data_IF_153788876695
#
_entry.id   IF_153788876695
#
_cell.length_a   1.000
_cell.length_b   1.000
_cell.length_c   1.000
_cell.angle_alpha   90.00
_cell.angle_beta   90.00
_cell.angle_gamma   90.00
#
_symmetry.space_group_name_H-M   'P 1'
#
loop_
_entity.id
_entity.type
_entity.pdbx_description
1 polymer ?
#
# COMPACT_ATOMS: atom_id res chain seq x y z
N UNK A 1 -18.13 -10.33 -0.71
CA UNK A 1 -16.87 -8.95 -1.26
C UNK A 1 -16.08 -8.61 0.33
N UNK A 2 -14.58 -8.92 0.82
CA UNK A 2 -14.38 -8.06 1.84
C UNK A 2 -13.73 -7.20 2.04
N UNK A 3 -13.32 -5.98 2.79
CA UNK A 3 -12.86 -4.46 2.54
C UNK A 3 -12.16 -4.55 3.62
N UNK A 4 -10.51 -3.97 3.39
CA UNK A 4 -9.79 -3.44 4.66
C UNK A 4 -9.15 -1.88 4.50
N UNK A 5 -9.32 -1.07 5.82
CA UNK A 5 -8.93 0.30 5.54
C UNK A 5 -8.36 0.76 6.58
N UNK A 6 -7.02 1.67 6.33
CA UNK A 6 -6.33 2.29 7.47
C UNK A 6 -6.19 3.52 7.27
N UNK A 7 -5.91 4.70 8.13
CA UNK A 7 -5.46 5.60 7.42
C UNK A 7 -4.89 6.30 8.77
N UNK A 8 -3.49 7.22 8.35
CA UNK A 8 -2.88 7.98 8.98
C UNK A 8 -2.57 9.22 9.14
N UNK A 9 -2.60 10.21 10.44
CA UNK A 9 -2.22 11.35 9.83
C UNK A 9 -0.71 12.03 10.03
N UNK A 10 0.03 12.55 9.11
CA UNK A 10 1.18 12.59 8.89
C UNK A 10 1.77 14.31 9.45
N UNK A 11 2.55 14.96 10.01
CA UNK A 11 2.98 16.17 9.84
C UNK A 11 3.81 16.88 9.22
N UNK A 12 3.30 16.45 7.81
CA UNK A 12 4.00 17.08 6.61
C UNK A 12 3.01 17.06 5.42
N UNK A 13 3.11 18.26 4.18
CA UNK A 13 2.55 18.18 3.54
C UNK A 13 1.92 17.51 2.60
N UNK A 14 1.04 17.46 1.86
CA UNK A 14 0.58 16.08 1.09
C UNK A 14 1.64 16.12 -0.06
N UNK A 15 1.56 16.72 -0.36
CA UNK A 15 3.11 16.82 -1.91
C UNK A 15 4.09 16.39 -1.27
N UNK A 16 4.75 16.37 0.31
CA UNK A 16 6.30 16.17 0.40
C UNK A 16 6.04 14.68 0.82
N UNK A 17 4.98 13.75 1.53
CA UNK A 17 4.00 12.52 1.64
C UNK A 17 4.35 12.03 -0.12
N UNK A 18 3.44 12.29 -1.15
CA UNK A 18 2.99 11.88 -1.88
C UNK A 18 4.59 12.01 -2.93
N UNK A 19 5.49 12.50 -2.47
CA UNK A 19 7.06 12.34 -2.97
C UNK A 19 7.40 11.37 -2.50
N UNK A 20 7.62 10.63 -1.13
CA UNK A 20 7.84 9.23 -0.97
C UNK A 20 7.29 8.24 -1.40
N UNK A 21 5.62 8.73 -1.43
CA UNK A 21 4.97 7.31 -1.28
C UNK A 21 3.67 6.98 -2.92
N UNK A 22 4.07 8.01 -3.47
CA UNK A 22 3.98 8.03 -4.64
C UNK A 22 4.16 7.32 -5.98
N UNK A 23 5.29 7.17 -5.95
CA UNK A 23 6.27 6.08 -6.68
C UNK A 23 5.94 4.51 -6.76
N UNK A 24 5.65 4.04 -7.78
CA UNK A 24 5.44 2.75 -7.71
C UNK A 24 6.12 1.69 -7.13
N UNK A 25 7.69 2.15 -7.28
CA UNK A 25 8.27 1.70 -7.11
C UNK A 25 9.38 1.82 -5.93
N UNK A 26 8.52 2.51 -5.01
CA UNK A 26 9.07 3.43 -3.83
C UNK A 26 8.68 2.29 -2.86
N UNK A 27 8.36 1.19 -2.69
CA UNK A 27 7.93 0.61 -1.20
C UNK A 27 8.86 0.26 -0.64
N UNK A 28 10.04 -0.25 -1.20
CA UNK A 28 11.71 -0.34 0.12
C UNK A 28 11.87 1.20 0.57
N UNK A 29 11.80 2.04 0.50
CA UNK A 29 12.07 3.21 0.54
C UNK A 29 11.26 3.93 1.82
N UNK A 30 9.73 3.29 2.26
CA UNK A 30 9.44 3.94 3.31
C UNK A 30 8.26 2.42 4.18
N UNK A 31 8.78 1.25 3.25
CA UNK A 31 8.13 -0.12 4.46
C UNK A 31 9.37 -1.20 4.66
N UNK A 32 9.30 -1.25 5.88
CA UNK A 32 10.84 -2.06 5.86
C UNK A 32 10.51 -3.41 5.87
N UNK A 33 9.40 -3.81 5.93
CA UNK A 33 9.06 -5.46 5.50
C UNK A 33 8.99 -5.39 4.15
N UNK A 34 9.43 -4.80 3.10
CA UNK A 34 9.64 -4.93 2.14
C UNK A 34 10.99 -4.20 1.25
N UNK A 35 12.36 -5.15 1.56
CA UNK A 35 13.11 -4.28 1.26
C UNK A 35 13.55 -4.07 -0.19
N UNK A 36 12.73 -5.11 -0.84
CA UNK A 36 13.24 -5.08 -2.57
C UNK A 36 11.97 -4.98 -3.33
N UNK A 37 12.40 -4.18 -4.64
CA UNK A 37 11.11 -3.80 -5.63
C UNK A 37 11.78 -3.76 -7.00
N UNK A 38 11.21 -4.25 -7.75
CA UNK A 38 11.70 -4.30 -9.32
C UNK A 38 10.84 -4.23 -10.17
N UNK A 39 10.43 -3.12 -11.00
CA UNK A 39 9.84 -3.13 -12.34
C UNK A 39 10.03 -3.62 -13.48
N UNK A 40 8.73 -4.31 -13.98
CA UNK A 40 8.75 -4.54 -15.23
C UNK A 40 7.98 -4.25 -16.23
N UNK A 41 7.64 -4.77 -17.03
CA UNK A 41 6.48 -4.34 -18.28
C UNK A 41 6.23 -2.98 -18.40
N UNK A 42 7.18 -2.08 -18.63
CA UNK A 42 7.11 -0.46 -18.61
C UNK A 42 6.88 -0.30 -17.53
N UNK A 43 6.90 -0.94 -15.98
CA UNK A 43 6.73 0.14 -14.93
C UNK A 43 5.38 -0.31 -14.29
N UNK A 44 4.45 -1.31 -15.03
CA UNK A 44 3.27 -1.03 -14.65
C UNK A 44 3.29 -2.35 -14.00
N UNK A 45 4.15 -3.25 -13.73
CA UNK A 45 4.67 -4.57 -12.54
C UNK A 45 5.29 -4.12 -11.20
N UNK A 46 5.18 -4.64 -10.63
CA UNK A 46 6.43 -4.42 -9.68
C UNK A 46 6.06 -6.22 -8.38
N UNK A 47 7.89 -6.45 -8.71
CA UNK A 47 7.96 -7.55 -8.36
C UNK A 47 8.31 -7.49 -6.54
N UNK A 48 7.87 -7.35 -5.76
CA UNK A 48 8.24 -7.27 -4.27
C UNK A 48 8.90 -8.66 -3.72
N UNK A 49 9.78 -8.08 -2.59
CA UNK A 49 10.26 -9.60 -1.86
C UNK A 49 10.35 -9.08 -0.31
N UNK A 50 9.70 -9.78 0.38
CA UNK A 50 9.30 -9.48 1.58
C UNK A 50 10.41 -9.88 2.64
N UNK A 51 10.37 -9.11 4.03
CA UNK A 51 12.49 -9.79 4.80
C UNK A 51 12.01 -10.75 4.68
N UNK A 52 11.09 -12.02 5.16
CA UNK A 52 11.28 -13.35 5.06
C UNK A 52 11.68 -13.81 4.11
N UNK A 53 11.64 -13.34 2.96
CA UNK A 53 12.04 -13.98 1.36
C UNK A 53 10.50 -14.59 0.58
N UNK A 54 9.33 -14.34 1.05
CA UNK A 54 8.63 -14.06 0.16
C UNK A 54 8.07 -13.22 -0.94
N UNK A 55 7.36 -13.52 -2.23
CA UNK A 55 7.60 -12.69 -3.30
C UNK A 55 5.83 -12.40 -3.11
N UNK A 56 5.94 -11.09 -3.83
CA UNK A 56 4.43 -10.75 -4.04
C UNK A 56 4.94 -9.66 -5.27
N UNK A 57 3.81 -10.12 -6.06
CA UNK A 57 3.97 -9.43 -7.83
C UNK A 57 2.39 -8.31 -7.86
N UNK A 58 2.87 -7.58 -8.17
CA UNK A 58 1.68 -6.15 -7.95
C UNK A 58 1.42 -5.72 -9.22
N UNK A 59 0.43 -5.28 -9.80
CA UNK A 59 0.37 -4.56 -11.25
C UNK A 59 -0.78 -3.43 -10.66
N UNK A 60 -0.21 -2.34 -11.46
CA UNK A 60 -0.63 -0.83 -11.05
C UNK A 60 -1.79 -0.99 -11.99
N UNK A 61 -3.01 -0.16 -11.97
CA UNK A 61 -3.98 -0.70 -12.47
C UNK A 61 -4.77 1.18 -12.88
N UNK A 62 -4.29 2.18 -12.22
CA UNK A 62 -4.34 3.11 -12.09
C UNK A 62 -3.34 4.50 -11.24
N UNK A 63 -3.12 5.50 -11.65
CA UNK A 63 -2.29 6.55 -11.42
C UNK A 63 -2.68 7.77 -11.77
N UNK A 64 -3.03 8.48 -10.46
CA UNK A 64 -3.28 9.41 -10.92
C UNK A 64 -2.61 10.88 -9.92
N UNK A 65 -1.29 11.60 -10.44
CA UNK A 65 -0.16 11.82 -9.90
C UNK A 65 -1.28 13.66 -8.94
N UNK A 66 -1.98 14.30 -9.54
CA UNK A 66 -2.00 15.36 -9.51
C UNK A 66 -3.67 15.04 -8.24
N UNK A 67 -4.03 13.77 -8.43
CA UNK A 67 -5.10 13.66 -6.92
C UNK A 67 -4.55 13.06 -5.44
N UNK A 68 -3.33 12.49 -6.16
CA UNK A 68 -1.98 12.44 -5.24
C UNK A 68 -2.78 10.28 -4.43
N UNK A 69 -3.12 9.63 -5.65
CA UNK A 69 -3.34 8.47 -5.85
C UNK A 69 -3.28 7.43 -6.82
N UNK A 70 -2.67 5.89 -6.60
CA UNK A 70 -3.13 5.29 -7.17
C UNK A 70 -3.59 3.49 -6.38
N UNK A 71 -3.58 3.00 -7.54
CA UNK A 71 -4.39 1.91 -6.82
C UNK A 71 -3.61 0.30 -7.97
N UNK A 72 -3.61 -0.42 -7.38
CA UNK A 72 -2.69 -1.76 -7.87
C UNK A 72 -3.27 -3.29 -7.74
N UNK A 73 -3.29 -3.68 -8.14
CA UNK A 73 -3.89 -5.69 -7.87
C UNK A 73 -3.15 -6.52 -7.49
N UNK A 74 -2.94 -7.54 -6.99
CA UNK A 74 -2.06 -8.69 -6.89
C UNK A 74 -2.15 -9.67 -8.08
N UNK A 75 -1.21 -10.07 -8.58
CA UNK A 75 -1.08 -11.23 -9.28
C UNK A 75 -0.21 -12.34 -9.06
N UNK A 76 0.23 -12.22 -7.73
CA UNK A 76 0.71 -13.06 -7.19
C UNK A 76 0.86 -12.78 -5.47
N UNK A 77 0.88 -13.75 -4.69
CA UNK A 77 0.80 -13.76 -3.32
C UNK A 77 0.71 -14.42 -2.36
N UNK A 78 1.86 -14.51 -1.23
CA UNK A 78 1.17 -15.93 -0.46
C UNK A 78 -0.32 -15.47 0.76
N UNK A 79 -0.84 -14.85 -0.22
CA UNK A 79 -2.15 -14.50 0.73
C UNK A 79 -3.59 -15.25 0.56
N UNK A 80 -4.30 -15.53 1.21
CA UNK A 80 -5.46 -16.37 1.20
C UNK A 80 -6.79 -15.60 0.55
N UNK A 81 -6.36 -14.49 -0.62
CA UNK A 81 -7.28 -13.58 -1.11
C UNK A 81 -7.42 -13.97 -2.52
N UNK A 82 -8.03 -13.49 -3.06
CA UNK A 82 -8.36 -13.69 -4.53
C UNK A 82 -8.98 -11.94 -5.05
N UNK A 83 -9.51 -11.90 -6.32
CA UNK A 83 -9.24 -10.48 -6.68
C UNK A 83 -9.26 -8.99 -5.77
N UNK A 84 -8.20 -8.93 -5.36
CA UNK A 84 -7.31 -8.10 -4.67
C UNK A 84 -7.31 -6.72 -5.51
N UNK A 85 -7.94 -5.05 -5.06
CA UNK A 85 -7.77 -4.36 -5.29
C UNK A 85 -7.40 -3.25 -4.56
N UNK A 86 -6.15 -2.50 -3.96
CA UNK A 86 -5.93 -1.08 -3.41
C UNK A 86 -5.51 -0.25 -4.18
N UNK A 87 -6.15 0.91 -2.84
CA UNK A 87 -5.57 2.12 -3.72
C UNK A 87 -5.04 2.76 -1.98
N UNK A 88 -3.96 3.65 -2.89
CA UNK A 88 -3.15 4.02 -1.63
C UNK A 88 -3.58 5.74 -1.68
N UNK A 89 -3.75 6.82 -1.37
CA UNK A 89 -4.45 8.27 -1.16
C UNK A 89 -3.88 9.29 -0.37
N UNK A 90 -3.23 10.39 -0.55
CA UNK A 90 -2.60 11.27 0.14
C UNK A 90 -3.79 12.46 -0.34
N UNK A 91 -4.27 13.00 1.08
CA UNK A 91 -4.72 14.14 1.15
C UNK A 91 -4.61 15.11 2.18
N UNK A 92 -4.58 16.19 1.54
CA UNK A 92 -3.98 17.84 2.68
C UNK A 92 -5.19 17.56 3.76
N UNK A 93 -4.43 17.64 5.08
CA UNK A 93 -5.31 17.58 6.46
C UNK A 93 -4.95 19.00 7.70
N UNK A 94 -5.55 19.92 7.08
CA UNK A 94 -4.61 20.66 8.01
C UNK A 94 -3.52 21.74 7.13
N UNK A 95 -2.78 21.35 7.99
CA UNK A 95 -1.38 22.21 7.71
C UNK A 95 -0.46 20.60 7.46
N UNK A 96 -1.01 19.37 7.69
CA UNK A 96 -0.81 18.01 7.47
C UNK A 96 -1.23 17.14 6.18
N UNK A 97 -0.68 15.78 6.57
CA UNK A 97 -1.66 15.10 5.30
C UNK A 97 -2.38 13.99 6.10
N UNK A 98 -3.10 13.21 5.43
CA UNK A 98 -4.02 12.45 5.70
C UNK A 98 -3.45 10.99 4.62
N UNK A 99 -3.06 9.90 5.16
CA UNK A 99 -2.90 8.72 3.97
C UNK A 99 -3.76 7.46 4.29
N UNK A 100 -4.66 7.07 3.06
CA UNK A 100 -5.62 6.09 3.52
C UNK A 100 -5.19 5.10 2.83
N UNK A 101 -5.25 3.80 3.17
CA UNK A 101 -5.01 2.31 2.35
C UNK A 101 -5.28 1.46 2.35
N UNK A 102 -6.78 1.41 1.31
CA UNK A 102 -7.44 0.41 1.37
C UNK A 102 -7.31 -0.37 0.48
N UNK A 103 -8.11 -1.58 0.47
CA UNK A 103 -8.52 -2.64 -0.12
C UNK A 103 -9.84 -3.80 -0.25
N UNK A 104 -10.32 -4.09 -1.42
CA UNK A 104 -11.30 -5.06 -1.34
C UNK A 104 -10.82 -6.15 -2.13
N UNK A 105 -11.26 -7.52 -1.57
CA UNK A 105 -10.92 -8.73 -1.81
C UNK A 105 -12.08 -9.91 -1.77
N UNK A 106 -11.33 -11.43 -2.47
CA UNK A 106 -12.25 -12.33 -1.95
C UNK A 106 -11.59 -12.80 -1.45
N UNK A 107 -11.84 -13.71 0.06
CA UNK A 107 -11.19 -14.82 0.97
C UNK A 107 -11.50 -16.18 0.35
N UNK A 108 -10.35 -16.36 0.53
CA UNK A 108 -10.00 -17.92 -0.44
C UNK A 108 -9.33 -19.14 0.97
N UNK A 109 -10.40 -19.85 1.18
CA UNK A 109 -10.17 -20.85 2.27
C UNK A 109 -10.34 -20.16 4.03
N UNK A 110 -10.59 -19.17 3.98
CA UNK A 110 -10.42 -18.59 5.50
C UNK A 110 -11.84 -17.82 5.26
N UNK A 111 -12.11 -16.96 6.45
CA UNK A 111 -12.98 -16.24 7.07
C UNK A 111 -12.57 -14.77 6.55
N UNK A 112 -13.77 -14.24 5.88
CA UNK A 112 -13.58 -12.87 5.50
C UNK A 112 -13.18 -12.23 6.84
N UNK A 113 -13.00 -12.02 8.50
CA UNK A 113 -12.76 -11.76 8.96
C UNK A 113 -11.49 -11.90 9.27
N UNK A 114 -10.75 -13.30 9.18
CA UNK A 114 -9.32 -13.18 8.85
C UNK A 114 -8.46 -12.51 8.23
N UNK A 115 -8.76 -12.66 6.77
CA UNK A 115 -8.36 -11.81 5.83
C UNK A 115 -8.24 -10.28 5.83
N UNK A 116 -9.59 -9.84 6.40
CA UNK A 116 -9.54 -8.51 6.91
C UNK A 116 -9.03 -8.14 8.10
N UNK A 117 -8.76 -8.71 9.30
CA UNK A 117 -7.71 -8.43 10.09
C UNK A 117 -5.91 -8.19 9.52
N UNK A 118 -6.13 -9.60 8.55
CA UNK A 118 -4.54 -9.58 7.80
C UNK A 118 -4.31 -8.35 7.42
N UNK A 119 -5.07 -7.86 6.50
CA UNK A 119 -4.88 -6.75 5.45
C UNK A 119 -4.93 -5.76 6.13
N UNK A 120 -5.82 -5.08 7.22
CA UNK A 120 -5.82 -4.09 8.26
C UNK A 120 -4.51 -4.26 8.84
N UNK A 121 -4.57 -4.95 9.30
CA UNK A 121 -3.16 -5.15 9.90
C UNK A 121 -1.44 -4.69 8.99
N UNK A 122 -1.62 -5.28 8.00
CA UNK A 122 -0.46 -4.95 6.93
C UNK A 122 -0.50 -2.95 6.44
N UNK A 123 -1.94 -2.87 6.75
CA UNK A 123 -2.26 -1.52 6.16
C UNK A 123 -1.39 -0.65 7.48
N UNK A 124 -1.93 -0.87 8.66
CA UNK A 124 -1.90 0.10 9.82
C UNK A 124 -0.11 0.21 9.76
N UNK A 125 0.31 -1.19 10.09
CA UNK A 125 1.94 -1.53 10.18
C UNK A 125 2.42 -0.48 9.25
N UNK A 126 1.88 -0.42 7.85
CA UNK A 126 2.87 0.41 6.86
C UNK A 126 2.85 1.98 7.06
N UNK A 127 1.99 2.45 7.30
CA UNK A 127 1.14 3.40 7.46
C UNK A 127 2.13 3.69 9.36
N UNK A 128 2.25 3.12 9.62
CA UNK A 128 3.07 3.33 11.21
C UNK A 128 4.18 3.54 10.63
N UNK A 129 4.47 3.19 10.15
CA UNK A 129 6.24 2.91 9.69
C UNK A 129 6.57 4.33 8.82
N UNK A 130 5.67 4.47 7.95
CA UNK A 130 5.95 5.72 6.91
C UNK A 130 5.29 6.94 7.85
N UNK A 131 4.29 6.97 9.23
CA UNK A 131 4.75 8.11 9.94
C UNK A 131 5.79 8.55 10.85
N UNK A 132 6.60 7.33 11.21
CA UNK A 132 7.77 7.36 11.99
C UNK A 132 8.92 8.34 11.43
N UNK A 133 8.72 8.25 9.87
CA UNK A 133 9.48 9.12 9.29
C UNK A 133 9.92 10.39 8.67
N UNK A 134 8.76 10.95 9.72
CA UNK A 134 8.31 12.33 10.13
C UNK A 134 8.28 12.78 10.99
N UNK A 135 8.89 13.31 11.99
CA UNK A 135 9.14 13.38 13.73
C UNK A 135 8.54 14.99 13.45
N UNK A 136 7.35 14.99 14.36
CA UNK A 136 6.58 16.10 15.00
C UNK A 136 7.17 17.18 15.67
#
# INVERSE_FOLDING_TARGET
MATASAFIDIPASADQVWQLIGGFNSLPDWLPFIPQSELSEGGRVRSLQTADGAVVVERLQAFDNAARTYSYSILQAPFPATDYLATIKVEAQGQGARVTWSGRFEPVGVSDEEVVALFTGIYQGGLEALRAKYPA
#
